data_IF_146902152678
#
_entry.id   IF_146902152678
#
_cell.length_a   1.000
_cell.length_b   1.000
_cell.length_c   1.000
_cell.angle_alpha   90.00
_cell.angle_beta   90.00
_cell.angle_gamma   90.00
#
_symmetry.space_group_name_H-M   'P 1'
#
loop_
_entity.id
_entity.type
_entity.pdbx_description
1 polymer ?
#
# COMPACT_ATOMS: atom_id res chain seq x y z
N UNK A 1 -6.41 -5.49 -8.60
CA UNK A 1 -5.45 -5.45 -9.79
C UNK A 1 -4.63 -4.44 -9.63
N UNK A 2 -3.55 -3.49 -10.32
CA UNK A 2 -3.19 -2.29 -10.39
C UNK A 2 -2.08 -2.07 -11.06
N UNK A 3 -1.71 -1.29 -11.78
CA UNK A 3 -1.06 -0.51 -13.00
C UNK A 3 -1.87 -0.51 -14.42
N UNK A 4 -1.81 0.88 -14.93
CA UNK A 4 -1.83 1.28 -15.55
C UNK A 4 -3.48 1.76 -15.82
N UNK A 5 -4.45 1.91 -14.80
CA UNK A 5 -5.40 2.46 -14.18
C UNK A 5 -5.46 3.79 -14.48
N UNK A 6 -5.99 4.50 -15.08
CA UNK A 6 -6.46 5.94 -15.09
C UNK A 6 -7.84 6.62 -15.21
N UNK A 7 -9.08 5.65 -15.70
CA UNK A 7 -10.54 5.60 -16.03
C UNK A 7 -11.33 5.29 -15.06
N UNK A 8 -12.68 5.72 -15.12
CA UNK A 8 -13.63 4.85 -14.55
C UNK A 8 -13.62 3.51 -15.55
N UNK A 9 -13.19 3.67 -16.65
CA UNK A 9 -13.03 2.49 -17.77
C UNK A 9 -12.21 1.35 -17.35
N UNK A 10 -11.59 1.80 -16.85
CA UNK A 10 -10.45 1.01 -16.61
C UNK A 10 -10.71 0.20 -15.40
N UNK A 11 -11.32 1.23 -14.49
CA UNK A 11 -11.81 0.08 -13.36
C UNK A 11 -13.47 -0.87 -13.92
N UNK A 12 -13.83 -0.66 -14.33
CA UNK A 12 -15.17 -1.01 -15.01
C UNK A 12 -14.64 -2.80 -15.81
N UNK A 13 -13.36 -2.55 -16.52
CA UNK A 13 -12.64 -3.70 -17.36
C UNK A 13 -12.47 -4.44 -16.61
N UNK A 14 -11.59 -4.01 -15.67
CA UNK A 14 -10.83 -5.00 -14.49
C UNK A 14 -11.21 -5.61 -13.70
N UNK A 15 -12.46 -5.56 -12.88
CA UNK A 15 -13.61 -5.57 -12.02
C UNK A 15 -14.42 -6.83 -12.96
N UNK A 16 -14.67 -6.83 -14.07
CA UNK A 16 -15.98 -7.56 -15.12
C UNK A 16 -14.82 -8.83 -15.53
N UNK A 17 -13.56 -8.21 -15.38
CA UNK A 17 -12.64 -9.44 -15.48
C UNK A 17 -12.38 -10.07 -14.07
N UNK A 18 -12.95 -10.07 -13.04
CA UNK A 18 -12.68 -10.80 -12.27
C UNK A 18 -11.91 -10.51 -11.01
N UNK A 19 -11.53 -9.41 -11.05
CA UNK A 19 -10.60 -8.36 -9.94
C UNK A 19 -11.96 -8.25 -8.75
N UNK A 20 -11.70 -8.42 -7.46
CA UNK A 20 -12.26 -8.10 -6.31
C UNK A 20 -12.24 -6.18 -6.18
N UNK A 21 -10.60 -6.02 -6.28
CA UNK A 21 -10.08 -4.67 -5.72
C UNK A 21 -9.04 -3.96 -6.78
N UNK A 22 -9.40 -2.81 -7.24
CA UNK A 22 -8.45 -2.01 -8.04
C UNK A 22 -7.21 -1.23 -7.75
N UNK A 23 -6.01 -1.23 -7.63
CA UNK A 23 -5.09 -0.31 -6.86
C UNK A 23 -4.87 0.84 -8.04
N UNK A 24 -4.82 1.67 -7.52
CA UNK A 24 -4.66 3.14 -8.20
C UNK A 24 -3.71 4.47 -7.70
N UNK A 25 -2.78 4.86 -8.26
CA UNK A 25 -1.52 5.65 -8.14
C UNK A 25 -1.60 7.23 -9.02
N UNK A 26 -0.65 6.88 -10.14
CA UNK A 26 -0.50 8.09 -11.09
C UNK A 26 -1.74 8.62 -11.85
N UNK A 27 -2.93 7.94 -12.03
CA UNK A 27 -3.87 8.67 -12.12
C UNK A 27 -5.02 9.02 -11.56
N UNK A 28 -5.06 8.54 -9.69
CA UNK A 28 -5.56 9.25 -8.91
C UNK A 28 -4.92 10.74 -8.95
N UNK A 29 -3.61 10.58 -8.84
CA UNK A 29 -2.92 11.86 -8.26
C UNK A 29 -3.02 13.04 -9.90
N UNK A 30 -3.17 12.18 -10.97
CA UNK A 30 -3.42 13.23 -12.05
C UNK A 30 -4.99 13.72 -11.94
N UNK A 31 -5.80 12.63 -11.89
CA UNK A 31 -7.80 13.18 -11.84
C UNK A 31 -7.80 12.80 -9.73
N UNK A 32 -7.83 13.58 -9.53
CA UNK A 32 -8.33 13.05 -7.72
C UNK A 32 -10.01 12.82 -8.15
N UNK A 33 -10.85 13.06 -8.84
CA UNK A 33 -11.93 12.47 -8.85
C UNK A 33 -12.27 11.10 -9.44
N UNK A 34 -10.96 10.73 -9.82
CA UNK A 34 -10.79 9.23 -9.97
C UNK A 34 -11.50 8.60 -9.06
N UNK A 35 -11.05 9.01 -7.18
CA UNK A 35 -11.45 8.23 -6.37
C UNK A 35 -12.84 7.99 -5.66
N UNK A 36 -13.07 9.12 -5.91
CA UNK A 36 -15.00 9.25 -5.28
C UNK A 36 -15.81 8.97 -6.61
N UNK A 37 -15.51 9.17 -8.06
CA UNK A 37 -16.25 8.44 -8.66
C UNK A 37 -16.63 7.37 -8.64
N UNK A 38 -15.11 6.29 -8.33
CA UNK A 38 -15.11 4.55 -8.20
C UNK A 38 -15.48 4.36 -7.28
N UNK A 39 -15.80 5.06 -6.37
CA UNK A 39 -16.07 4.65 -4.84
C UNK A 39 -17.82 4.59 -4.73
N UNK A 40 -18.32 5.81 -5.54
CA UNK A 40 -19.95 5.33 -5.95
C UNK A 40 -20.30 5.18 -6.55
N UNK A 41 -19.53 4.17 -7.56
CA UNK A 41 -19.95 3.32 -8.71
C UNK A 41 -19.93 1.87 -7.89
N UNK A 42 -18.77 1.57 -7.30
CA UNK A 42 -18.44 0.26 -7.41
C UNK A 42 -18.18 -0.88 -5.67
N UNK A 43 -18.61 1.12 -4.59
CA UNK A 43 -18.14 1.15 -3.08
C UNK A 43 -16.89 1.03 -2.96
N UNK A 44 -15.87 1.88 -1.92
CA UNK A 44 -14.80 2.13 -1.18
C UNK A 44 -13.90 0.98 -0.88
N UNK A 45 -14.73 -0.46 -0.64
CA UNK A 45 -14.07 -1.39 -0.77
C UNK A 45 -13.40 -1.67 -2.06
N UNK A 46 -14.03 -1.56 -3.29
CA UNK A 46 -12.98 -1.96 -4.67
C UNK A 46 -11.91 -1.05 -4.96
N UNK A 47 -11.73 0.02 -4.32
CA UNK A 47 -10.74 0.83 -4.09
C UNK A 47 -9.70 1.11 -3.08
N UNK A 48 -8.75 1.09 -3.87
CA UNK A 48 -7.24 0.63 -3.34
C UNK A 48 -6.28 1.88 -3.76
N UNK A 49 -5.84 2.66 -2.70
CA UNK A 49 -5.31 3.71 -3.30
C UNK A 49 -3.51 3.04 -3.07
N UNK A 50 -2.98 2.73 -3.89
CA UNK A 50 -1.38 2.71 -4.10
C UNK A 50 -0.55 3.94 -4.09
N UNK A 51 -0.05 4.25 -2.76
CA UNK A 51 1.21 5.39 -2.29
C UNK A 51 1.79 5.31 -2.52
N UNK A 52 3.21 5.96 -3.77
CA UNK A 52 4.86 5.21 -3.59
C UNK A 52 4.96 6.82 -2.75
N UNK A 53 5.69 6.25 -1.56
CA UNK A 53 5.95 7.69 -0.75
C UNK A 53 7.77 8.17 -0.76
N UNK A 54 8.15 8.77 -0.33
CA UNK A 54 9.81 8.81 0.04
C UNK A 54 9.78 10.09 0.66
N UNK A 55 10.99 10.14 1.64
CA UNK A 55 11.58 11.18 2.20
C UNK A 55 12.13 12.60 1.90
N UNK A 56 11.61 13.95 1.38
CA UNK A 56 12.24 15.06 0.47
C UNK A 56 12.38 15.93 1.86
N UNK A 57 13.28 16.06 1.77
CA UNK A 57 13.65 17.29 3.10
C UNK A 57 12.73 16.96 4.78
N UNK A 58 12.93 15.80 5.02
CA UNK A 58 12.14 15.57 6.16
C UNK A 58 10.74 15.71 6.19
N UNK A 59 10.20 15.58 4.79
CA UNK A 59 8.66 15.55 4.61
C UNK A 59 8.40 14.12 3.59
N UNK A 60 7.26 13.72 4.18
CA UNK A 60 6.83 12.33 3.18
C UNK A 60 6.20 13.53 2.50
N UNK A 61 6.51 13.18 1.04
CA UNK A 61 5.97 13.25 -0.41
C UNK A 61 5.75 12.17 -1.24
N UNK A 62 4.67 12.21 -1.85
CA UNK A 62 3.67 11.20 -2.40
C UNK A 62 4.78 11.28 -4.26
N UNK A 63 4.90 9.91 -4.85
CA UNK A 63 5.88 10.06 -6.27
C UNK A 63 4.68 8.87 -7.22
N UNK A 64 4.61 9.93 -8.11
CA UNK A 64 3.68 9.35 -9.48
C UNK A 64 4.97 8.10 -10.37
N UNK A 65 4.37 7.85 -11.31
CA UNK A 65 5.15 6.67 -11.87
C UNK A 65 5.66 5.82 -11.41
N UNK A 66 5.35 5.12 -10.49
CA UNK A 66 6.50 4.28 -9.84
C UNK A 66 7.30 5.02 -9.31
N UNK A 67 7.52 5.35 -8.18
CA UNK A 67 8.85 6.68 -7.61
C UNK A 67 9.18 7.08 -8.22
N UNK A 68 9.35 7.43 -9.48
CA UNK A 68 9.82 8.36 -10.37
C UNK A 68 9.83 10.07 -10.78
N UNK A 69 8.37 10.39 -10.43
CA UNK A 69 8.15 11.66 -10.20
C UNK A 69 7.61 12.33 -9.19
N UNK A 70 7.98 13.56 -8.14
CA UNK A 70 7.84 13.85 -7.36
C UNK A 70 6.39 14.73 -7.77
N UNK A 71 5.64 14.67 -6.65
CA UNK A 71 4.50 15.28 -6.87
C UNK A 71 4.40 16.65 -6.48
N UNK A 72 5.31 17.02 -5.53
CA UNK A 72 5.14 18.02 -4.58
C UNK A 72 4.09 17.98 -3.45
N UNK A 73 3.72 16.97 -3.60
CA UNK A 73 2.54 16.67 -2.38
C UNK A 73 2.71 16.14 -0.85
N UNK A 74 1.97 16.51 -0.24
CA UNK A 74 2.75 16.04 1.14
C UNK A 74 1.40 14.26 0.83
N UNK A 75 2.43 13.85 1.43
CA UNK A 75 1.80 12.58 1.14
C UNK A 75 0.74 11.93 2.44
N UNK A 76 0.48 12.31 3.44
CA UNK A 76 -0.54 12.50 4.56
C UNK A 76 -1.51 13.10 4.36
N UNK A 77 -1.39 13.92 4.13
CA UNK A 77 -2.72 14.98 3.14
C UNK A 77 -3.32 14.72 2.15
N UNK A 78 -2.77 13.91 1.20
CA UNK A 78 -2.81 13.31 0.15
C UNK A 78 -3.68 12.13 0.63
N UNK A 79 -3.26 10.91 0.93
CA UNK A 79 -3.75 9.97 1.79
C UNK A 79 -5.09 10.10 2.68
N UNK A 80 -5.25 11.33 3.81
CA UNK A 80 -5.95 11.20 3.89
C UNK A 80 -7.41 11.65 3.41
N UNK A 81 -6.91 12.61 2.11
CA UNK A 81 -7.84 13.12 1.36
C UNK A 81 -8.48 12.12 0.43
N UNK A 82 -7.67 11.22 0.48
CA UNK A 82 -8.22 9.84 -0.96
C UNK A 82 -8.84 9.18 0.15
N UNK A 83 -9.02 8.70 1.27
CA UNK A 83 -9.51 7.79 2.21
C UNK A 83 -10.83 8.61 3.19
N UNK A 84 -11.01 10.03 2.95
CA UNK A 84 -12.08 10.46 3.24
C UNK A 84 -13.06 10.69 1.80
N UNK A 85 -12.55 10.38 0.75
CA UNK A 85 -13.03 10.11 -0.48
C UNK A 85 -13.13 8.88 -1.24
N UNK A 86 -13.25 7.91 -0.38
CA UNK A 86 -13.60 6.57 -0.88
C UNK A 86 -12.77 5.31 -1.03
N UNK A 87 -11.25 5.77 -0.71
CA UNK A 87 -10.60 4.94 -0.89
C UNK A 87 -10.38 3.53 0.63
N UNK A 88 -11.04 2.80 0.19
CA UNK A 88 -11.40 1.91 1.36
C UNK A 88 -9.88 1.10 1.93
N UNK A 89 -8.89 1.46 1.14
CA UNK A 89 -7.92 0.07 1.25
C UNK A 89 -6.18 1.37 0.78
N UNK A 90 -5.55 0.88 1.39
CA UNK A 90 -4.10 1.74 1.11
C UNK A 90 -2.75 0.88 0.74
N UNK A 91 -2.28 0.90 -0.34
CA UNK A 91 -1.44 -0.35 -0.28
C UNK A 91 -0.21 1.05 -0.24
N UNK A 92 0.55 1.29 0.89
CA UNK A 92 1.76 2.22 1.36
C UNK A 92 3.10 1.56 0.92
N UNK A 93 3.78 2.25 -0.03
CA UNK A 93 5.21 1.50 -0.59
C UNK A 93 6.25 2.83 0.18
N UNK A 94 7.03 2.48 0.84
CA UNK A 94 8.50 3.48 1.22
C UNK A 94 9.21 2.92 0.03
N UNK A 95 9.62 4.13 -0.96
CA UNK A 95 10.55 4.58 -1.91
C UNK A 95 12.06 4.52 -1.18
N UNK A 96 11.91 4.71 0.09
CA UNK A 96 13.80 5.11 0.66
C UNK A 96 13.78 3.57 1.01
N UNK A 97 13.07 2.48 1.32
CA UNK A 97 12.92 1.16 1.81
C UNK A 97 13.67 0.06 0.66
N UNK A 98 12.66 0.34 -0.52
CA UNK A 98 12.30 -0.21 -1.17
C UNK A 98 13.37 -1.35 -2.02
N UNK A 99 13.27 -2.56 -1.72
CA UNK A 99 15.11 -3.22 -2.42
C UNK A 99 16.39 -2.99 -1.65
N UNK A 100 16.12 -2.09 -0.49
CA UNK A 100 17.08 -1.77 0.46
C UNK A 100 17.34 -3.61 1.81
N UNK A 101 16.16 -4.04 1.91
CA UNK A 101 15.89 -5.38 3.17
C UNK A 101 16.17 -5.02 4.29
N UNK A 102 16.02 -3.77 4.83
CA UNK A 102 16.65 -3.60 6.43
C UNK A 102 14.91 -3.24 6.94
N UNK A 103 14.20 -4.14 6.66
CA UNK A 103 12.70 -3.83 7.50
C UNK A 103 12.20 -2.66 6.51
N UNK A 104 10.71 -2.87 7.23
CA UNK A 104 9.55 -1.44 6.47
C UNK A 104 9.72 -0.35 7.55
N UNK A 105 9.41 0.72 6.51
CA UNK A 105 9.78 2.09 7.11
C UNK A 105 8.56 2.44 8.42
N UNK A 106 8.85 1.41 9.55
CA UNK A 106 8.02 2.12 10.45
C UNK A 106 7.47 3.47 10.81
N UNK A 107 8.26 4.19 11.11
CA UNK A 107 8.14 5.87 10.65
C UNK A 107 6.85 6.33 9.96
N UNK A 108 6.64 5.99 9.24
CA UNK A 108 6.03 6.75 7.32
C UNK A 108 4.76 5.54 8.13
N UNK A 109 4.84 4.64 8.22
CA UNK A 109 3.43 3.71 8.36
C UNK A 109 2.64 3.84 9.63
N UNK A 110 3.05 4.39 10.80
CA UNK A 110 2.92 5.17 11.90
C UNK A 110 2.05 6.42 11.77
N UNK A 111 2.66 7.35 10.76
CA UNK A 111 2.63 8.58 10.66
C UNK A 111 1.15 8.53 9.87
N UNK A 112 0.76 7.21 9.11
CA UNK A 112 -0.26 7.35 7.92
C UNK A 112 -1.26 6.38 9.01
N UNK A 113 -1.01 5.59 9.93
CA UNK A 113 -1.85 5.11 10.62
C UNK A 113 -2.78 5.83 11.63
N UNK A 114 -1.73 6.68 12.21
CA UNK A 114 -2.50 7.50 12.87
C UNK A 114 -3.40 8.89 12.26
N UNK A 115 -3.87 8.63 11.17
CA UNK A 115 -4.80 9.45 10.38
C UNK A 115 -6.13 9.25 9.53
N UNK A 116 -5.30 7.88 9.57
CA UNK A 116 -6.81 7.07 8.90
C UNK A 116 -7.25 5.66 9.46
N UNK A 117 -8.43 5.32 9.20
CA UNK A 117 -8.81 4.29 9.57
C UNK A 117 -9.56 3.38 9.13
N UNK A 118 -9.04 2.90 7.25
CA UNK A 118 -8.60 2.03 6.44
C UNK A 118 -7.49 1.15 6.54
N UNK A 119 -7.91 -0.37 6.13
CA UNK A 119 -7.01 -0.92 6.48
C UNK A 119 -5.33 -0.71 5.15
N UNK A 120 -4.70 -0.72 5.79
CA UNK A 120 -2.95 -0.52 5.62
C UNK A 120 -2.19 -2.25 5.41
N UNK A 121 -1.61 -1.84 3.77
CA UNK A 121 -0.50 -2.64 3.63
C UNK A 121 0.25 -2.11 3.35
N UNK A 122 1.71 -2.56 3.93
CA UNK A 122 2.91 -2.18 4.22
C UNK A 122 3.60 -2.83 2.62
N UNK A 123 4.37 -1.90 2.18
CA UNK A 123 5.13 -2.39 1.24
C UNK A 123 6.14 -1.35 1.27
N UNK A 124 7.56 -2.41 0.61
CA UNK A 124 9.29 -1.84 0.75
C UNK A 124 10.16 -2.23 2.14
N UNK A 125 10.93 -2.74 1.58
CA UNK A 125 12.12 -3.11 2.96
C UNK A 125 12.02 -3.97 3.39
N UNK A 126 11.59 -5.18 2.96
CA UNK A 126 11.57 -6.56 3.70
C UNK A 126 12.33 -7.47 3.19
N UNK A 127 13.49 -8.34 4.35
CA UNK A 127 13.64 -8.67 4.29
C UNK A 127 14.54 -9.85 4.72
N UNK A 128 13.71 -10.19 5.99
CA UNK A 128 13.37 -11.37 6.60
C UNK A 128 12.09 -11.67 7.92
N UNK A 129 12.09 -12.76 7.82
CA UNK A 129 10.94 -12.68 8.68
C UNK A 129 10.47 -12.21 10.20
N UNK A 130 11.40 -11.69 10.61
CA UNK A 130 11.59 -11.23 11.69
C UNK A 130 11.32 -9.70 11.51
N UNK A 131 10.92 -9.02 10.14
CA UNK A 131 10.51 -8.13 9.84
C UNK A 131 9.48 -7.80 9.49
N UNK A 132 8.54 -8.70 9.26
CA UNK A 132 7.16 -8.52 9.24
C UNK A 132 6.37 -9.15 10.98
N UNK A 133 7.66 -9.64 11.55
CA UNK A 133 6.78 -9.95 12.88
C UNK A 133 6.99 -8.47 13.64
N UNK A 134 7.96 -7.39 13.54
CA UNK A 134 7.76 -5.94 13.96
C UNK A 134 6.60 -5.46 13.60
N UNK A 135 7.10 -5.67 12.26
CA UNK A 135 5.46 -4.99 11.53
C UNK A 135 4.29 -5.05 12.35
N UNK A 136 3.73 -6.36 12.72
CA UNK A 136 2.52 -6.41 12.75
C UNK A 136 2.39 -6.34 14.58
N UNK A 137 3.39 -6.01 15.06
CA UNK A 137 3.41 -5.43 16.56
C UNK A 137 2.93 -3.59 16.39
N UNK A 138 3.34 -3.12 15.11
CA UNK A 138 2.69 -1.78 15.21
C UNK A 138 1.10 -1.29 14.81
N UNK A 139 0.34 -1.16 15.48
CA UNK A 139 -1.07 -1.39 15.59
C UNK A 139 -1.80 0.00 14.11
N UNK A 140 -2.82 -0.58 13.05
CA UNK A 140 -3.05 -0.17 12.16
C UNK A 140 -2.90 -0.53 10.72
N UNK A 141 -2.15 -1.59 10.53
CA UNK A 141 -1.50 -2.41 9.78
C UNK A 141 -1.50 -3.56 9.63
N UNK A 142 -2.45 -3.88 8.27
CA UNK A 142 -3.05 -5.19 8.11
C UNK A 142 -2.48 -6.29 7.26
N UNK A 143 -1.81 -5.62 6.84
CA UNK A 143 -1.07 -6.48 5.79
C UNK A 143 0.30 -6.15 5.42
N UNK A 144 1.63 -7.06 5.00
CA UNK A 144 2.65 -6.77 4.77
C UNK A 144 3.01 -7.52 3.25
N UNK A 145 3.64 -6.24 2.93
CA UNK A 145 3.64 -7.03 0.67
C UNK A 145 5.28 -7.21 0.55
N UNK A 146 5.71 -7.98 0.05
CA UNK A 146 7.00 -8.37 -0.79
C UNK A 146 7.02 -8.91 -1.83
N UNK A 147 8.48 -8.56 -2.54
CA UNK A 147 8.32 -9.40 -3.71
C UNK A 147 9.63 -9.97 -3.55
N UNK A 148 10.77 -9.35 -3.55
CA UNK A 148 12.53 -10.11 -3.88
C UNK A 148 12.58 -11.47 -2.86
N UNK A 149 12.39 -11.23 -1.73
CA UNK A 149 12.36 -12.60 -0.95
C UNK A 149 11.80 -13.77 -1.45
N UNK A 150 10.56 -13.69 -1.37
CA UNK A 150 9.89 -14.58 -2.10
C UNK A 150 10.34 -14.80 -3.38
N UNK A 151 10.69 -14.32 -4.81
CA UNK A 151 11.29 -14.71 -5.86
C UNK A 151 12.71 -15.36 -6.02
N UNK A 152 13.17 -14.65 -4.77
CA UNK A 152 15.05 -15.53 -4.75
C UNK A 152 14.38 -16.48 -4.23
N UNK A 153 13.31 -16.89 -3.42
CA UNK A 153 13.41 -18.30 -2.27
C UNK A 153 13.99 -18.17 -1.82
N UNK A 154 14.46 -16.97 -0.95
CA UNK A 154 14.87 -16.95 0.34
C UNK A 154 13.83 -16.95 1.72
N UNK A 155 12.70 -17.07 1.75
CA UNK A 155 11.57 -17.25 2.12
C UNK A 155 9.75 -17.79 1.57
N UNK A 156 9.71 -18.80 2.00
CA UNK A 156 8.00 -19.05 1.72
C UNK A 156 7.08 -18.47 2.43
N UNK A 157 5.99 -18.08 1.56
CA UNK A 157 4.96 -17.95 2.27
C UNK A 157 4.65 -18.43 3.51
N UNK A 158 4.51 -19.86 3.54
CA UNK A 158 3.98 -20.65 4.28
C UNK A 158 4.71 -20.78 5.96
N UNK A 159 6.64 -20.75 5.17
CA UNK A 159 7.18 -20.57 6.31
C UNK A 159 7.19 -19.11 7.25
N UNK A 160 7.08 -18.19 6.33
CA UNK A 160 6.80 -16.72 7.07
C UNK A 160 5.38 -16.66 8.06
N UNK A 161 4.21 -17.21 7.40
CA UNK A 161 2.92 -17.40 8.06
C UNK A 161 3.17 -18.29 9.40
N UNK A 162 3.48 -19.79 9.32
CA UNK A 162 4.23 -20.85 10.42
C UNK A 162 4.86 -19.45 11.27
N UNK A 163 6.23 -18.72 11.37
CA UNK A 163 6.49 -18.21 11.96
C UNK A 163 6.02 -17.54 12.69
N UNK A 164 5.45 -16.66 11.91
CA UNK A 164 4.47 -15.63 12.96
C UNK A 164 3.39 -16.36 13.40
N UNK A 165 2.48 -17.07 13.46
CA UNK A 165 1.83 -17.74 14.39
C UNK A 165 2.28 -18.19 15.54
N UNK A 166 3.68 -18.56 15.38
CA UNK A 166 4.67 -19.52 16.57
C UNK A 166 4.56 -18.17 17.09
N UNK A 167 4.96 -16.78 16.51
CA UNK A 167 5.07 -16.10 17.70
C UNK A 167 3.39 -14.69 17.91
N UNK A 168 2.77 -15.15 18.21
CA UNK A 168 1.34 -15.03 18.30
C UNK A 168 0.80 -13.91 17.19
N UNK A 169 1.44 -14.11 16.12
CA UNK A 169 0.18 -13.47 14.97
C UNK A 169 -0.03 -13.80 14.65
N UNK A 170 -1.50 -14.25 14.49
CA UNK A 170 -2.85 -14.73 14.02
C UNK A 170 -2.71 -14.74 12.66
N UNK A 171 -2.56 -15.81 11.23
CA UNK A 171 -2.41 -16.20 10.06
C UNK A 171 -3.05 -17.24 9.85
N UNK A 172 -3.80 -17.04 8.66
CA UNK A 172 -4.28 -17.86 7.67
C UNK A 172 -2.90 -18.79 6.95
N UNK A 173 -2.72 -20.54 7.58
CA UNK A 173 -2.39 -21.06 6.94
C UNK A 173 -2.49 -21.97 5.87
#
# INVERSE_FOLDING_TARGET
VGGGINTLEDFDRVLKCGADKVSVNSGALRDPGLIPAAAQKYGDQCVVLSADVKRVNGQFRVFAKGGREDTGRDALDWISWCVAHGAGEICLNSIDTDGVRTGFDLEMLDAVAARVNVPIIASGGAGKKEDFLELFHHKGIDAGLAAGIFHQKLLTIHDLKTYLNENGVEMRL
#
